data_IF_328657960797
#
_entry.id   IF_328657960797
#
_cell.length_a   1.000
_cell.length_b   1.000
_cell.length_c   1.000
_cell.angle_alpha   90.00
_cell.angle_beta   90.00
_cell.angle_gamma   90.00
#
_symmetry.space_group_name_H-M   'P 1'
#
loop_
_entity.id
_entity.type
_entity.pdbx_description
1 polymer ?
#
# COMPACT_ATOMS: atom_id res chain seq x y z
N UNK A 1 2.38 -23.00 24.77
CA UNK A 1 2.95 -22.37 23.60
C UNK A 1 2.80 -20.69 23.68
N UNK A 2 4.07 -20.67 24.46
CA UNK A 2 4.34 -18.92 24.54
C UNK A 2 3.91 -17.98 23.34
N UNK A 3 2.96 -17.03 23.57
CA UNK A 3 2.78 -16.39 22.70
C UNK A 3 3.79 -15.82 21.78
N UNK A 4 4.56 -16.51 20.64
CA UNK A 4 5.87 -15.79 20.09
C UNK A 4 5.48 -14.02 20.43
N UNK A 5 6.68 -13.37 20.28
CA UNK A 5 6.28 -11.63 20.13
C UNK A 5 6.66 -11.24 18.99
N UNK A 6 5.90 -11.37 18.56
CA UNK A 6 5.21 -11.48 16.53
C UNK A 6 4.96 -9.83 16.48
N UNK A 7 5.42 -9.21 16.95
CA UNK A 7 5.53 -7.85 16.79
C UNK A 7 6.37 -6.84 15.82
N UNK A 8 6.48 -5.79 14.88
CA UNK A 8 7.45 -5.05 14.69
C UNK A 8 7.56 -3.95 15.72
N UNK A 9 9.41 -3.44 15.76
CA UNK A 9 9.57 -2.47 16.78
C UNK A 9 8.92 -1.54 16.75
N UNK A 10 8.14 -0.84 17.97
CA UNK A 10 7.87 0.13 18.28
C UNK A 10 9.08 1.28 18.25
N UNK A 11 9.12 2.40 17.45
CA UNK A 11 9.86 3.43 17.39
C UNK A 11 9.39 4.82 17.42
N UNK A 12 9.91 5.61 17.90
CA UNK A 12 9.78 6.95 17.10
C UNK A 12 8.58 7.53 16.39
N UNK A 13 9.24 6.88 14.88
CA UNK A 13 7.98 6.97 13.84
C UNK A 13 7.26 6.17 13.75
N UNK A 14 7.27 5.25 14.42
CA UNK A 14 6.02 4.37 14.13
C UNK A 14 5.07 4.81 15.82
N UNK A 15 5.19 5.42 16.47
CA UNK A 15 4.32 5.68 17.74
C UNK A 15 3.09 6.60 16.97
N UNK A 16 2.31 6.04 17.69
CA UNK A 16 0.92 6.94 16.99
C UNK A 16 0.05 7.35 18.97
N UNK A 17 -0.36 8.42 18.95
CA UNK A 17 -0.63 9.30 20.12
C UNK A 17 -2.29 9.28 20.06
N UNK A 18 -3.46 8.79 19.59
CA UNK A 18 -4.77 8.39 18.90
C UNK A 18 -5.33 7.76 20.06
N UNK A 19 -5.42 7.89 21.14
CA UNK A 19 -6.08 6.60 21.85
C UNK A 19 -7.46 5.74 21.57
N UNK A 20 -8.24 6.30 21.29
CA UNK A 20 -9.46 5.76 20.57
C UNK A 20 -9.44 4.82 19.48
N UNK A 21 -8.23 4.63 18.91
CA UNK A 21 -7.73 4.11 17.56
C UNK A 21 -6.42 4.41 17.57
N UNK A 22 -5.61 2.77 18.44
CA UNK A 22 -4.36 2.92 18.82
C UNK A 22 -3.64 2.15 17.27
N UNK A 23 -2.49 2.73 17.19
CA UNK A 23 -1.43 2.05 16.49
C UNK A 23 -1.37 0.84 16.80
N UNK A 24 -1.63 -0.11 15.85
CA UNK A 24 -1.02 -2.01 16.54
C UNK A 24 0.42 -1.99 15.35
N UNK A 25 1.10 -3.57 16.29
CA UNK A 25 2.65 -3.60 15.56
C UNK A 25 2.03 -5.09 15.14
N UNK A 26 1.23 -5.66 15.19
CA UNK A 26 1.32 -7.03 14.84
C UNK A 26 1.80 -7.70 13.66
N UNK A 27 2.64 -8.54 13.82
CA UNK A 27 2.84 -8.92 12.00
C UNK A 27 2.23 -9.34 11.15
N UNK A 28 1.14 -10.58 11.12
CA UNK A 28 0.29 -10.65 11.10
C UNK A 28 -0.86 -9.71 10.17
N UNK A 29 -1.30 -8.71 11.48
CA UNK A 29 -2.16 -7.63 10.82
C UNK A 29 -1.78 -7.01 9.95
N UNK A 30 -0.17 -6.64 9.82
CA UNK A 30 0.49 -5.84 8.80
C UNK A 30 0.53 -6.39 7.42
N UNK A 31 1.08 -8.11 7.36
CA UNK A 31 1.32 -8.98 6.37
C UNK A 31 -0.13 -8.73 5.99
N UNK A 32 -1.65 -9.34 6.36
CA UNK A 32 -3.08 -8.90 5.92
C UNK A 32 -3.45 -7.94 5.15
N UNK A 33 -2.86 -6.44 5.70
CA UNK A 33 -3.05 -5.52 4.36
C UNK A 33 -2.08 -5.51 3.10
N UNK A 34 -0.78 -5.45 3.76
CA UNK A 34 0.22 -5.38 2.36
C UNK A 34 -0.06 -6.89 1.60
N UNK A 35 -0.69 -8.06 2.00
CA UNK A 35 -1.03 -8.87 1.14
C UNK A 35 -2.45 -8.87 0.43
N UNK A 36 -3.30 -7.90 0.92
CA UNK A 36 -4.34 -7.60 0.07
C UNK A 36 -4.11 -6.52 -0.92
N UNK A 37 -3.41 -5.40 -0.59
CA UNK A 37 -2.97 -4.23 -1.48
C UNK A 37 -2.23 -4.81 -2.36
N UNK A 38 -2.30 -3.74 -3.48
CA UNK A 38 -1.66 -3.96 -4.86
C UNK A 38 -1.14 -2.51 -5.01
N UNK A 39 -1.61 -1.29 -4.74
CA UNK A 39 -0.87 -0.28 -4.94
C UNK A 39 -0.38 0.08 -3.25
N UNK A 40 0.30 1.23 -3.41
CA UNK A 40 1.27 1.93 -2.09
C UNK A 40 1.98 3.05 -2.65
N UNK A 41 1.65 4.12 -1.60
CA UNK A 41 2.08 5.67 -2.12
C UNK A 41 3.90 5.64 -0.95
N UNK A 42 4.50 5.98 -1.69
CA UNK A 42 5.81 5.94 -1.10
C UNK A 42 6.37 7.38 -0.88
N UNK A 43 6.59 8.15 0.06
CA UNK A 43 6.86 9.29 0.59
C UNK A 43 8.60 9.24 0.72
N UNK A 44 9.42 10.01 -0.12
CA UNK A 44 10.84 10.17 0.98
C UNK A 44 11.27 11.66 0.29
N UNK A 45 12.30 11.66 0.64
CA UNK A 45 13.15 13.20 0.17
C UNK A 45 13.63 12.91 -0.76
N UNK A 46 13.54 13.99 -1.74
CA UNK A 46 14.32 13.89 -3.38
C UNK A 46 15.19 14.68 -3.04
N UNK A 47 16.76 14.47 -3.58
CA UNK A 47 17.85 15.71 -3.76
C UNK A 47 17.87 15.39 -4.95
N UNK A 48 17.55 16.26 -5.87
CA UNK A 48 18.17 16.60 -7.77
C UNK A 48 20.01 16.59 -7.83
N UNK A 49 19.78 15.90 -9.10
CA UNK A 49 21.19 16.08 -9.22
C UNK A 49 22.05 17.04 -9.63
N UNK A 50 20.93 18.48 -9.54
CA UNK A 50 21.62 19.40 -9.92
C UNK A 50 21.51 20.34 -9.09
N UNK A 51 22.82 20.48 -8.35
CA UNK A 51 23.04 21.28 -7.47
C UNK A 51 22.24 22.79 -7.12
N UNK A 52 21.88 23.67 -7.71
CA UNK A 52 21.32 24.42 -8.12
C UNK A 52 19.70 24.73 -7.55
N UNK A 53 19.22 23.29 -7.21
CA UNK A 53 17.79 22.58 -7.17
C UNK A 53 17.67 21.95 -5.76
N UNK A 54 16.75 22.81 -4.88
CA UNK A 54 16.50 22.06 -3.23
C UNK A 54 15.42 21.04 -3.56
N UNK A 55 16.05 20.37 -2.25
CA UNK A 55 15.62 19.39 -1.57
C UNK A 55 14.03 19.39 -1.86
N UNK A 56 12.69 18.51 -1.93
CA UNK A 56 12.11 18.38 -1.91
C UNK A 56 11.30 17.01 -1.22
N UNK A 57 10.02 17.19 -1.05
CA UNK A 57 9.19 15.76 -0.76
C UNK A 57 8.70 15.47 -1.49
N UNK A 58 9.13 13.95 -1.62
CA UNK A 58 7.53 13.45 -3.21
C UNK A 58 7.03 12.41 -2.40
N UNK A 59 6.22 12.11 -2.99
CA UNK A 59 4.87 11.37 -2.76
C UNK A 59 4.62 10.65 -4.10
N UNK A 60 4.89 9.17 -4.38
CA UNK A 60 5.03 8.41 -5.73
C UNK A 60 4.05 7.50 -5.40
N UNK A 61 2.24 7.30 -6.30
CA UNK A 61 1.96 6.03 -6.40
C UNK A 61 2.39 4.90 -7.08
N UNK A 62 2.40 4.13 -6.65
CA UNK A 62 3.27 2.52 -7.37
C UNK A 62 2.42 1.48 -6.98
N UNK A 63 2.26 0.85 -7.97
CA UNK A 63 2.42 -1.37 -7.57
C UNK A 63 3.46 -1.09 -6.66
N UNK A 64 3.32 -2.48 -5.59
CA UNK A 64 4.44 -3.08 -4.98
C UNK A 64 4.02 -4.72 -5.04
N UNK A 65 4.77 -5.19 -4.57
CA UNK A 65 4.82 -6.72 -4.66
C UNK A 65 5.62 -6.95 -3.14
N UNK A 66 4.69 -8.07 -2.58
CA UNK A 66 4.74 -8.47 -1.10
C UNK A 66 5.45 -10.01 -0.84
N UNK A 67 6.46 -10.56 -0.34
CA UNK A 67 6.75 -11.91 0.17
C UNK A 67 7.51 -11.83 1.28
N UNK A 68 7.05 -12.37 2.31
CA UNK A 68 7.41 -12.85 3.81
C UNK A 68 7.75 -11.42 4.30
N UNK A 69 8.96 -10.69 4.15
CA UNK A 69 9.33 -9.34 5.15
C UNK A 69 9.59 -8.35 4.10
N UNK A 70 9.75 -8.61 2.44
CA UNK A 70 9.98 -7.74 1.94
C UNK A 70 8.78 -7.08 1.18
N UNK A 71 9.48 -6.00 0.53
CA UNK A 71 8.38 -5.25 -0.34
C UNK A 71 9.31 -4.85 -1.53
N UNK A 72 8.69 -4.99 -2.86
CA UNK A 72 9.24 -4.56 -3.89
C UNK A 72 8.55 -3.53 -4.64
N UNK A 73 9.34 -3.02 -5.84
CA UNK A 73 9.02 -1.82 -6.23
C UNK A 73 9.25 -1.98 -7.39
N UNK A 74 8.90 -1.57 -8.97
CA UNK A 74 9.74 -1.65 -10.26
C UNK A 74 9.02 -0.27 -10.42
N UNK A 75 9.88 0.06 -11.66
CA UNK A 75 10.00 1.35 -12.58
C UNK A 75 11.01 1.32 -13.83
N UNK A 76 10.88 2.19 -14.51
CA UNK A 76 12.09 2.66 -15.16
C UNK A 76 13.12 3.17 -14.74
N UNK A 77 14.54 2.67 -15.04
CA UNK A 77 15.83 2.95 -14.94
C UNK A 77 15.68 4.39 -15.29
N UNK A 78 15.05 4.96 -16.28
CA UNK A 78 15.12 6.51 -16.94
C UNK A 78 15.10 7.54 -16.05
N UNK A 79 15.54 8.79 -16.18
CA UNK A 79 15.92 10.06 -15.58
C UNK A 79 14.29 10.57 -14.82
N UNK A 80 13.38 9.60 -14.85
CA UNK A 80 12.25 10.31 -14.30
C UNK A 80 11.82 9.09 -12.79
N UNK A 81 12.56 8.12 -12.39
CA UNK A 81 11.95 7.26 -11.89
C UNK A 81 12.88 7.74 -10.43
N UNK A 82 13.09 8.67 -9.79
CA UNK A 82 13.17 10.05 -8.67
C UNK A 82 13.94 8.93 -7.39
N UNK A 83 12.74 8.23 -7.21
CA UNK A 83 13.62 6.91 -6.29
C UNK A 83 14.36 6.24 -6.42
N UNK A 84 14.42 5.40 -7.49
CA UNK A 84 15.47 4.56 -7.88
C UNK A 84 16.55 5.17 -8.00
N UNK A 85 16.62 6.49 -8.54
CA UNK A 85 17.88 7.89 -9.02
C UNK A 85 18.26 7.63 -7.41
N UNK A 86 17.68 8.11 -6.28
CA UNK A 86 18.37 8.40 -4.89
C UNK A 86 18.58 6.97 -4.44
N UNK A 87 17.86 5.91 -4.43
CA UNK A 87 18.30 4.68 -4.18
C UNK A 87 19.60 4.24 -4.37
N UNK A 88 19.85 4.56 -5.71
CA UNK A 88 21.44 4.12 -6.54
C UNK A 88 22.35 4.72 -6.31
N UNK A 89 21.78 6.09 -5.59
CA UNK A 89 23.89 6.99 -5.17
C UNK A 89 23.61 7.05 -3.17
N UNK A 90 22.92 6.04 -2.77
CA UNK A 90 22.66 5.84 -1.34
C UNK A 90 23.80 4.90 -1.19
N UNK A 91 24.42 5.15 -0.43
CA UNK A 91 25.54 3.82 0.61
C UNK A 91 24.79 2.49 0.34
N UNK A 92 23.59 2.93 1.18
CA UNK A 92 22.91 1.95 2.10
C UNK A 92 21.57 2.02 1.50
N UNK A 93 20.76 2.31 0.65
CA UNK A 93 19.57 2.78 0.22
C UNK A 93 18.96 4.11 0.47
N UNK A 94 17.71 4.55 0.00
CA UNK A 94 16.95 5.88 0.22
C UNK A 94 16.05 5.46 1.57
N UNK A 95 15.99 6.01 2.64
CA UNK A 95 15.04 5.68 3.58
C UNK A 95 13.70 6.31 2.60
N UNK A 96 12.81 5.52 3.18
CA UNK A 96 11.33 5.86 2.70
C UNK A 96 10.16 5.51 3.77
N UNK A 97 9.17 6.33 3.38
CA UNK A 97 7.83 5.85 4.31
C UNK A 97 7.04 5.48 3.12
N UNK A 98 6.57 4.50 3.26
CA UNK A 98 5.44 3.50 2.31
C UNK A 98 4.06 3.17 2.79
N UNK A 99 3.23 3.57 2.49
CA UNK A 99 1.64 3.59 2.68
C UNK A 99 0.89 2.69 2.08
N UNK A 100 -0.08 1.82 3.07
CA UNK A 100 -1.08 1.08 2.29
C UNK A 100 -2.52 1.31 2.92
N UNK A 101 -3.67 1.82 2.25
CA UNK A 101 -4.70 2.37 2.58
C UNK A 101 -5.73 1.18 1.52
N UNK A 102 -6.63 0.92 2.98
CA UNK A 102 -7.92 0.01 2.42
C UNK A 102 -9.33 0.43 3.22
N UNK A 103 -9.95 0.93 2.15
CA UNK A 103 -11.25 1.53 2.54
C UNK A 103 -12.49 0.53 2.73
N UNK A 104 -13.31 0.58 3.69
CA UNK A 104 -14.32 -0.86 4.15
C UNK A 104 -15.83 0.34 4.05
N UNK A 105 -15.91 0.86 4.73
CA UNK A 105 -17.20 2.22 4.63
C UNK A 105 -17.23 3.55 5.19
N UNK A 106 -17.57 4.24 4.82
CA UNK A 106 -18.20 5.60 4.92
C UNK A 106 -19.13 5.20 6.73
N UNK A 107 -18.77 6.26 7.31
CA UNK A 107 -19.36 5.96 8.32
C UNK A 107 -20.09 7.31 9.14
N UNK A 108 -21.49 7.70 9.17
CA UNK A 108 -22.30 8.57 9.05
C UNK A 108 -22.94 8.63 10.36
N UNK A 109 -22.17 9.82 11.52
CA UNK A 109 -22.56 9.93 12.19
C UNK A 109 -23.65 11.01 12.60
N UNK A 110 -24.02 11.52 13.78
CA UNK A 110 -25.36 12.41 14.27
C UNK A 110 -24.80 13.98 13.46
N UNK A 111 -23.59 13.99 13.87
CA UNK A 111 -23.19 15.62 13.51
C UNK A 111 -21.81 15.29 12.32
N UNK A 112 -21.31 16.66 11.62
CA UNK A 112 -20.34 16.59 10.64
C UNK A 112 -18.95 15.90 11.17
N UNK A 113 -18.74 16.49 12.48
CA UNK A 113 -17.58 15.83 13.11
C UNK A 113 -17.46 14.44 13.50
N UNK A 114 -18.84 13.79 13.64
CA UNK A 114 -18.63 12.11 13.72
C UNK A 114 -18.68 11.74 12.78
N UNK A 115 -18.63 11.55 11.61
CA UNK A 115 -18.35 11.50 9.97
C UNK A 115 -16.82 10.55 10.38
N UNK A 116 -16.71 9.67 9.59
CA UNK A 116 -15.42 8.90 9.95
C UNK A 116 -15.56 7.51 8.73
N UNK A 117 -14.37 6.85 8.81
CA UNK A 117 -14.43 5.76 7.57
C UNK A 117 -13.74 4.65 8.24
N UNK A 118 -14.03 3.18 8.21
CA UNK A 118 -13.74 2.54 8.39
C UNK A 118 -12.81 2.22 7.08
N UNK A 119 -11.31 1.63 7.99
CA UNK A 119 -10.32 1.62 6.92
C UNK A 119 -9.26 0.12 7.33
N UNK A 120 -8.46 -0.03 6.72
CA UNK A 120 -7.10 -0.83 7.45
C UNK A 120 -5.83 -0.37 6.97
N UNK A 121 -4.94 0.11 7.27
CA UNK A 121 -3.69 0.90 6.92
C UNK A 121 -2.69 0.45 7.54
N UNK A 122 -1.42 0.13 6.29
CA UNK A 122 -0.31 -0.29 7.30
C UNK A 122 0.76 1.13 6.52
N UNK A 123 2.02 1.23 7.51
CA UNK A 123 2.39 2.44 7.52
C UNK A 123 4.03 1.63 7.53
N UNK A 124 5.25 1.42 6.79
CA UNK A 124 6.54 0.70 6.77
C UNK A 124 7.51 2.03 6.52
N UNK A 125 8.77 2.05 7.12
CA UNK A 125 9.71 2.77 7.00
C UNK A 125 10.68 2.11 6.82
N UNK A 126 11.62 2.58 6.24
CA UNK A 126 12.69 1.76 5.74
C UNK A 126 13.38 2.17 4.59
N UNK A 127 14.70 1.40 4.30
CA UNK A 127 15.40 1.89 3.28
C UNK A 127 15.12 0.81 1.82
N UNK A 128 14.94 2.05 0.46
CA UNK A 128 14.78 1.38 -0.77
C UNK A 128 16.31 0.99 -1.30
N UNK A 129 16.58 -0.18 -1.47
CA UNK A 129 17.45 -0.48 -2.09
C UNK A 129 17.61 -1.28 -3.84
N UNK A 130 18.68 -0.91 -4.37
CA UNK A 130 18.68 -1.47 -5.69
C UNK A 130 19.00 -3.32 -5.91
N UNK A 131 17.93 -3.76 -6.71
CA UNK A 131 18.28 -5.33 -6.58
C UNK A 131 19.15 -5.77 -8.45
N UNK A 132 19.94 -5.84 -8.01
CA UNK A 132 21.18 -5.40 -8.98
C UNK A 132 21.52 -7.03 -9.79
N UNK A 133 21.32 -7.82 -8.89
CA UNK A 133 21.68 -9.74 -9.25
C UNK A 133 20.25 -9.96 -10.40
N UNK A 134 20.59 -9.97 -11.55
CA UNK A 134 19.40 -10.79 -12.21
C UNK A 134 18.43 -11.37 -11.87
N UNK A 135 18.81 -12.38 -11.29
CA UNK A 135 17.97 -14.08 -10.99
C UNK A 135 16.91 -12.79 -9.73
N UNK A 136 17.19 -12.21 -8.35
CA UNK A 136 16.64 -12.19 -8.03
C UNK A 136 15.77 -10.51 -8.36
N UNK A 137 16.03 -9.92 -9.25
CA UNK A 137 15.23 -8.85 -10.31
C UNK A 137 14.39 -9.53 -10.41
N UNK A 138 14.57 -10.96 -11.07
CA UNK A 138 13.79 -11.28 -12.25
C UNK A 138 12.31 -11.99 -10.81
N UNK A 139 13.16 -12.62 -9.90
CA UNK A 139 11.96 -13.02 -8.93
C UNK A 139 11.03 -11.63 -8.16
N UNK A 140 11.70 -10.66 -7.86
CA UNK A 140 11.25 -9.51 -7.50
C UNK A 140 10.27 -9.06 -8.77
N UNK A 141 10.47 -8.75 -9.87
CA UNK A 141 9.37 -8.72 -11.04
C UNK A 141 8.15 -9.74 -11.28
N UNK A 142 8.64 -10.83 -10.71
CA UNK A 142 7.22 -11.61 -10.73
C UNK A 142 6.23 -11.75 -9.27
N UNK A 143 7.03 -11.10 -8.01
CA UNK A 143 6.29 -11.01 -7.11
C UNK A 143 5.28 -9.94 -7.17
N UNK A 144 6.03 -8.78 -7.89
CA UNK A 144 5.04 -7.74 -7.94
C UNK A 144 4.14 -7.76 -8.70
N UNK A 145 4.07 -8.70 -9.76
CA UNK A 145 3.04 -9.01 -10.99
C UNK A 145 1.89 -9.68 -10.78
N UNK A 146 2.61 -10.91 -9.77
CA UNK A 146 1.52 -11.63 -9.24
C UNK A 146 0.93 -11.10 -7.90
N UNK A 147 1.53 -9.99 -7.29
CA UNK A 147 0.78 -9.08 -5.69
C UNK A 147 -0.74 -8.87 -6.57
N UNK A 148 -0.24 -8.34 -7.92
CA UNK A 148 -1.25 -7.83 -8.98
C UNK A 148 -2.74 -8.67 -9.63
N UNK A 149 -2.33 -9.62 -9.91
CA UNK A 149 -2.65 -10.89 -10.60
C UNK A 149 -2.27 -12.27 -10.23
N UNK A 150 -2.67 -12.96 -9.58
CA UNK A 150 -1.88 -14.27 -8.80
C UNK A 150 -1.86 -15.07 -10.20
N UNK A 151 -1.02 -15.71 -10.45
CA UNK A 151 -0.92 -16.68 -11.77
C UNK A 151 -0.59 -15.84 -13.33
N UNK A 152 -0.36 -14.66 -13.42
CA UNK A 152 -0.59 -13.90 -14.29
C UNK A 152 0.78 -13.94 -15.26
N UNK A 153 2.05 -13.43 -13.97
CA UNK A 153 3.20 -13.91 -14.54
C UNK A 153 3.71 -15.26 -15.63
N UNK A 154 3.04 -15.78 -15.46
CA UNK A 154 3.15 -17.80 -15.95
C UNK A 154 2.35 -17.47 -17.28
N UNK A 155 1.59 -16.41 -17.81
CA UNK A 155 0.58 -16.67 -18.89
C UNK A 155 1.11 -15.49 -19.51
N UNK A 156 2.03 -14.73 -19.25
CA UNK A 156 2.96 -13.88 -20.26
C UNK A 156 4.34 -13.95 -20.58
N UNK A 157 4.66 -13.76 -21.61
CA UNK A 157 5.95 -13.90 -21.79
C UNK A 157 7.51 -13.41 -21.26
N UNK A 158 8.26 -13.95 -21.00
CA UNK A 158 9.09 -13.80 -19.84
C UNK A 158 9.90 -12.20 -20.61
N UNK A 159 10.51 -10.97 -19.84
CA UNK A 159 11.01 -10.05 -20.35
C UNK A 159 12.29 -10.41 -20.91
N UNK A 160 12.66 -9.98 -21.68
CA UNK A 160 13.78 -10.05 -22.63
C UNK A 160 15.04 -8.98 -21.81
N UNK A 161 16.31 -9.20 -21.89
CA UNK A 161 17.49 -8.66 -21.85
C UNK A 161 17.93 -6.92 -21.69
N UNK A 162 17.17 -6.50 -22.72
CA UNK A 162 16.17 -4.93 -22.76
C UNK A 162 15.68 -4.51 -22.10
N UNK A 163 14.58 -5.41 -21.67
CA UNK A 163 13.31 -4.76 -21.19
C UNK A 163 14.21 -5.10 -19.11
N UNK A 164 15.09 -5.88 -19.67
CA UNK A 164 15.14 -5.97 -17.26
C UNK A 164 16.41 -4.80 -17.84
N UNK A 165 17.44 -4.71 -18.93
CA UNK A 165 17.98 -3.78 -18.45
C UNK A 165 17.56 -2.49 -18.20
N UNK A 166 16.51 -1.89 -18.47
CA UNK A 166 15.41 -0.68 -18.75
C UNK A 166 14.63 -0.64 -18.00
N UNK A 167 14.57 -1.46 -16.72
CA UNK A 167 13.57 -1.54 -15.98
C UNK A 167 14.64 -1.37 -14.22
N UNK A 168 14.34 -0.55 -13.29
CA UNK A 168 14.88 -1.16 -12.33
C UNK A 168 13.92 -1.69 -10.73
N UNK A 169 14.79 -2.26 -10.29
CA UNK A 169 13.69 -2.76 -9.28
C UNK A 169 14.35 -2.53 -8.02
N UNK A 170 13.63 -1.92 -6.54
CA UNK A 170 14.21 -1.71 -5.18
C UNK A 170 13.34 -2.63 -3.93
N UNK A 171 14.15 -2.84 -3.47
CA UNK A 171 13.19 -3.83 -2.14
C UNK A 171 13.69 -2.79 -0.91
N UNK A 172 12.43 -3.02 -0.10
CA UNK A 172 12.79 -2.63 1.23
C UNK A 172 12.30 -3.52 2.03
N UNK A 173 13.25 -3.58 3.26
CA UNK A 173 12.82 -4.86 4.31
C UNK A 173 11.76 -4.29 5.16
N UNK A 174 10.73 -4.73 5.61
CA UNK A 174 9.88 -4.45 6.52
C UNK A 174 10.37 -4.45 7.84
N UNK A 175 11.36 -3.99 8.46
CA UNK A 175 11.13 -3.74 9.79
C UNK A 175 11.09 -3.01 10.98
N UNK A 176 9.93 -2.24 10.62
CA UNK A 176 9.99 -0.92 11.10
C UNK A 176 8.11 -1.04 10.79
N UNK A 177 7.15 -0.93 10.94
CA UNK A 177 6.00 -1.12 10.60
C UNK A 177 5.09 -0.76 11.56
N UNK A 178 3.55 -0.26 11.19
CA UNK A 178 2.65 -0.10 11.79
C UNK A 178 1.04 -0.58 11.36
N UNK A 179 0.18 -0.94 12.04
CA UNK A 179 -0.95 -1.09 11.34
C UNK A 179 -1.81 -0.15 12.17
N UNK A 180 -3.31 0.42 11.31
CA UNK A 180 -4.22 1.14 12.05
C UNK A 180 -4.99 0.73 11.51
N UNK A 181 -6.26 0.54 12.39
CA UNK A 181 -7.78 -0.22 11.55
C UNK A 181 -8.67 0.36 12.30
N UNK A 182 -9.50 0.80 11.50
CA UNK A 182 -11.17 1.54 12.39
C UNK A 182 -11.79 0.38 11.66
N UNK A 183 -12.94 0.05 12.84
CA UNK A 183 -14.26 -0.54 12.71
C UNK A 183 -15.72 -0.08 13.47
N UNK A 184 -16.73 -0.09 12.75
CA UNK A 184 -18.29 0.15 13.41
C UNK A 184 -18.12 1.52 13.51
N UNK A 185 -19.43 2.21 14.04
CA UNK A 185 -20.22 3.41 14.07
C UNK A 185 -19.55 4.06 14.36
N UNK A 186 -19.98 5.42 14.29
CA UNK A 186 -19.79 6.53 14.63
C UNK A 186 -19.65 6.65 16.15
N UNK A 187 -18.29 7.12 16.76
CA UNK A 187 -18.51 7.18 18.48
C UNK A 187 -19.66 8.57 18.65
N UNK A 188 -20.38 8.01 19.35
CA UNK A 188 -21.50 8.64 19.99
C UNK A 188 -20.56 10.02 20.59
N UNK A 189 -20.71 11.18 20.49
CA UNK A 189 -19.85 12.01 21.53
C UNK A 189 -20.50 11.69 23.18
N UNK A 190 -19.19 10.88 23.40
CA UNK A 190 -19.36 11.22 24.90
C UNK A 190 -19.72 12.55 25.00
N UNK A 191 -20.83 12.96 25.50
CA UNK A 191 -21.58 14.53 26.08
C UNK A 191 -20.39 14.71 25.76
N UNK A 192 -19.86 15.46 25.19
CA UNK A 192 -18.53 16.52 25.43
C UNK A 192 -19.06 17.60 25.95
N UNK A 193 -18.82 17.85 27.73
CA UNK A 193 -19.51 18.93 28.02
C UNK A 193 -19.51 20.64 27.33
N UNK A 194 -19.24 20.40 26.07
CA UNK A 194 -19.79 21.10 24.40
C UNK A 194 -20.73 21.02 24.18
N UNK A 195 -21.54 20.01 24.14
CA UNK A 195 -22.89 19.91 23.74
C UNK A 195 -24.04 20.68 24.11
N UNK A 196 -23.65 21.71 24.73
CA UNK A 196 -24.27 22.70 25.21
C UNK A 196 -24.72 23.66 24.11
N UNK A 197 -26.39 23.05 23.77
CA UNK A 197 -27.42 23.84 23.40
C UNK A 197 -26.81 24.10 21.48
N UNK A 198 -27.19 22.99 20.76
CA UNK A 198 -27.50 23.47 19.22
C UNK A 198 -28.09 22.10 18.62
N UNK A 199 -29.08 22.52 18.57
CA UNK A 199 -30.56 22.36 17.14
C UNK A 199 -29.62 21.27 15.80
N UNK A 200 -29.04 19.79 16.46
CA UNK A 200 -28.72 18.77 15.98
C UNK A 200 -30.12 18.35 14.95
N UNK A 201 -30.37 18.17 13.71
CA UNK A 201 -31.21 17.22 13.43
C UNK A 201 -31.44 16.07 14.01
N UNK A 202 -32.00 16.05 14.59
CA UNK A 202 -32.21 14.45 15.45
C UNK A 202 -33.13 13.39 14.86
N UNK A 203 -33.57 13.62 13.72
CA UNK A 203 -33.90 12.88 12.52
C UNK A 203 -33.33 13.03 11.32
N UNK A 204 -31.19 12.81 11.54
CA UNK A 204 -30.71 12.90 10.89
C UNK A 204 -30.65 10.87 10.94
N UNK A 205 -30.32 10.40 9.80
CA UNK A 205 -29.80 9.00 9.42
C UNK A 205 -28.44 8.65 9.89
N UNK A 206 -28.14 7.53 10.71
CA UNK A 206 -26.72 7.36 10.92
C UNK A 206 -26.73 5.62 10.87
N UNK A 207 -25.42 5.50 10.49
CA UNK A 207 -24.99 4.30 10.42
C UNK A 207 -24.10 4.38 9.11
N UNK A 208 -23.93 3.16 8.73
CA UNK A 208 -22.31 2.85 7.78
C UNK A 208 -22.77 2.65 6.16
N UNK A 209 -22.37 3.11 5.20
CA UNK A 209 -22.57 3.24 3.67
C UNK A 209 -20.93 1.91 3.49
N UNK A 210 -21.40 0.76 3.49
CA UNK A 210 -20.40 -0.20 3.13
C UNK A 210 -19.46 0.02 1.51
N UNK A 211 -18.23 0.20 1.43
CA UNK A 211 -17.47 0.12 0.16
C UNK A 211 -17.14 -1.44 -0.34
N UNK A 212 -17.39 -1.68 -1.22
CA UNK A 212 -17.20 -3.15 -2.32
C UNK A 212 -16.19 -2.45 -2.90
N UNK A 213 -15.26 -3.32 -3.19
CA UNK A 213 -14.59 -3.04 -4.58
C UNK A 213 -15.22 -4.10 -5.62
N UNK A 214 -15.42 -4.15 -7.01
CA UNK A 214 -16.16 -4.93 -7.53
C UNK A 214 -15.13 -5.10 -9.02
N UNK A 215 -14.81 -5.84 -9.33
CA UNK A 215 -13.84 -6.43 -10.90
C UNK A 215 -14.99 -6.13 -11.97
N UNK A 216 -14.84 -5.50 -12.90
CA UNK A 216 -15.70 -5.43 -14.12
C UNK A 216 -15.77 -6.38 -14.99
N UNK A 217 -15.93 -7.00 -16.06
CA UNK A 217 -15.66 -7.76 -16.85
C UNK A 217 -14.53 -7.59 -17.67
N UNK A 218 -14.09 -8.57 -18.18
CA UNK A 218 -12.12 -7.99 -18.55
C UNK A 218 -12.88 -7.39 -20.45
N UNK A 219 -12.14 -6.71 -20.70
CA UNK A 219 -12.25 -5.89 -21.52
C UNK A 219 -11.17 -6.47 -22.94
N UNK A 220 -10.93 -6.81 -23.87
CA UNK A 220 -9.99 -7.43 -24.97
C UNK A 220 -9.16 -5.76 -25.41
N UNK A 221 -8.10 -6.23 -25.11
CA UNK A 221 -6.97 -5.19 -26.50
C UNK A 221 -7.18 -5.56 -27.73
N UNK A 222 -7.70 -4.37 -28.74
CA UNK A 222 -7.55 -4.34 -29.82
C UNK A 222 -7.12 -5.36 -31.07
N UNK A 223 -5.59 -5.56 -30.28
CA UNK A 223 -4.49 -6.55 -30.17
C UNK A 223 -5.04 -8.25 -30.41
N UNK A 224 -5.75 -7.93 -29.52
CA UNK A 224 -5.84 -9.41 -29.21
C UNK A 224 -7.46 -10.12 -30.42
N UNK A 225 -7.11 -11.24 -31.15
CA UNK A 225 -7.70 -11.81 -31.73
C UNK A 225 -9.49 -12.24 -30.94
N UNK A 226 -10.42 -11.84 -31.81
CA UNK A 226 -11.69 -11.90 -30.77
C UNK A 226 -12.03 -13.58 -30.67
N UNK A 227 -11.72 -14.79 -30.70
CA UNK A 227 -11.79 -15.70 -30.43
C UNK A 227 -10.79 -16.18 -29.50
N UNK A 228 -9.74 -15.64 -28.56
CA UNK A 228 -8.66 -15.95 -27.80
C UNK A 228 -9.60 -15.73 -26.41
N UNK A 229 -9.61 -16.92 -25.25
CA UNK A 229 -10.34 -16.87 -24.82
C UNK A 229 -9.37 -16.17 -23.54
N UNK A 230 -10.25 -15.79 -22.94
CA UNK A 230 -9.74 -14.86 -21.45
C UNK A 230 -9.88 -16.18 -20.16
N UNK A 231 -8.79 -15.78 -19.81
CA UNK A 231 -8.03 -17.05 -18.52
C UNK A 231 -8.87 -16.79 -17.65
N UNK A 232 -9.39 -18.31 -16.90
CA UNK A 232 -10.56 -17.79 -16.04
C UNK A 232 -9.51 -17.04 -14.96
N UNK A 233 -8.52 -17.29 -14.49
CA UNK A 233 -7.96 -16.59 -12.95
C UNK A 233 -8.42 -14.85 -13.35
N UNK A 234 -8.50 -14.29 -15.25
CA UNK A 234 -8.94 -13.17 -15.11
C UNK A 234 -10.66 -12.78 -15.08
N UNK A 235 -11.07 -13.66 -15.57
CA UNK A 235 -12.53 -13.68 -15.83
C UNK A 235 -13.42 -13.76 -14.22
N UNK A 236 -12.12 -14.13 -13.26
CA UNK A 236 -13.29 -15.00 -11.54
C UNK A 236 -12.18 -14.31 -10.91
N UNK A 237 -11.34 -13.23 -11.24
CA UNK A 237 -10.33 -12.20 -10.44
C UNK A 237 -11.54 -11.64 -9.11
N UNK A 238 -10.81 -11.83 -7.99
CA UNK A 238 -11.15 -10.85 -6.67
C UNK A 238 -9.98 -11.09 -6.21
N UNK A 239 -10.26 -9.72 -5.71
CA UNK A 239 -8.93 -9.52 -4.46
C UNK A 239 -8.88 -10.00 -3.22
N UNK A 240 -7.42 -10.86 -2.82
CA UNK A 240 -7.62 -11.91 -2.38
C UNK A 240 -7.58 -11.11 -0.92
N UNK A 241 -8.66 -11.83 -0.18
CA UNK A 241 -8.94 -11.11 1.12
C UNK A 241 -8.52 -12.17 2.33
N UNK A 242 -7.74 -11.67 3.03
CA UNK A 242 -7.16 -12.26 4.22
C UNK A 242 -8.10 -13.54 5.16
#
# INVERSE_FOLDING_TARGET
MTPSNDVYAKTYRTEGHHQRNPVRYGRDEVHAVLAEGYVCHVGFQYTPKDSKLAPYTAVTPTLYGFKDEMLYLHGSTGTEWRLYDMASRAKEGAEVCLTVSLVQSLVLGPTALHHAVDYRSVVVYGKAVPVTDTAAKLDALHIVADQVIPGRWNDTKPPTGAELDFTGVLRIDVKEASVKSRTGFALESVKCGLDHESSANDSAWQGQLPVQEVYGPPINDRAVPPTTPIPDYVKYYHRPKP
#
